data_IF_925762565591
#
_entry.id   IF_925762565591
#
_cell.length_a   1.000
_cell.length_b   1.000
_cell.length_c   1.000
_cell.angle_alpha   90.00
_cell.angle_beta   90.00
_cell.angle_gamma   90.00
#
_symmetry.space_group_name_H-M   'P 1'
#
loop_
_entity.id
_entity.type
_entity.pdbx_description
1 polymer ?
2 non-polymer ?
3 non-polymer ?
4 water ?
#
# COMPACT_ATOMS: atom_id res chain seq x y z
N UNK A 1 -3.55 -24.23 -12.82
CA UNK A 1 -4.52 -23.32 -13.47
C UNK A 1 -3.83 -22.77 -14.68
N UNK A 2 -4.46 -23.04 -15.87
CA UNK A 2 -3.81 -22.68 -17.12
C UNK A 2 -3.87 -21.19 -17.42
N UNK A 3 -4.92 -20.54 -16.93
CA UNK A 3 -4.98 -19.06 -17.00
C UNK A 3 -3.88 -18.42 -16.16
N UNK A 4 -3.58 -18.99 -14.99
CA UNK A 4 -2.51 -18.50 -14.13
C UNK A 4 -1.18 -18.71 -14.80
N UNK A 5 -0.92 -19.89 -15.34
CA UNK A 5 0.36 -20.16 -15.98
C UNK A 5 0.64 -19.19 -17.15
N UNK A 6 -0.43 -18.89 -17.93
CA UNK A 6 -0.27 -17.94 -19.04
C UNK A 6 0.03 -16.55 -18.54
N UNK A 7 -0.67 -16.13 -17.49
CA UNK A 7 -0.40 -14.80 -16.91
C UNK A 7 1.02 -14.69 -16.38
N UNK A 8 1.48 -15.75 -15.69
CA UNK A 8 2.86 -15.70 -15.16
C UNK A 8 3.88 -15.57 -16.28
N UNK A 9 3.71 -16.29 -17.38
CA UNK A 9 4.57 -16.15 -18.54
C UNK A 9 4.53 -14.73 -19.07
N UNK A 10 3.34 -14.13 -19.17
CA UNK A 10 3.21 -12.75 -19.67
C UNK A 10 3.87 -11.74 -18.73
N UNK A 11 3.85 -12.00 -17.42
CA UNK A 11 4.57 -11.13 -16.48
C UNK A 11 6.07 -11.24 -16.64
N UNK A 12 6.59 -12.44 -16.89
CA UNK A 12 8.02 -12.58 -17.23
C UNK A 12 8.37 -11.78 -18.49
N UNK A 13 7.51 -11.88 -19.50
CA UNK A 13 7.76 -11.12 -20.73
C UNK A 13 7.72 -9.61 -20.48
N UNK A 14 6.80 -9.15 -19.64
CA UNK A 14 6.73 -7.73 -19.28
C UNK A 14 8.01 -7.29 -18.61
N UNK A 15 8.52 -8.06 -17.65
CA UNK A 15 9.76 -7.71 -16.94
C UNK A 15 10.93 -7.64 -17.92
N UNK A 16 10.93 -8.46 -18.95
CA UNK A 16 12.04 -8.43 -19.92
C UNK A 16 12.09 -7.13 -20.71
N UNK A 17 11.07 -6.29 -20.65
CA UNK A 17 11.06 -5.02 -21.36
C UNK A 17 11.74 -3.88 -20.63
N UNK A 18 12.17 -4.07 -19.40
CA UNK A 18 12.89 -3.02 -18.66
C UNK A 18 14.01 -3.59 -17.82
N UNK A 19 14.93 -2.69 -17.42
CA UNK A 19 16.12 -3.11 -16.67
C UNK A 19 15.83 -2.97 -15.19
N UNK A 20 15.08 -3.92 -14.65
CA UNK A 20 14.65 -3.87 -13.28
C UNK A 20 13.92 -5.17 -12.93
N UNK A 21 13.24 -5.11 -11.79
CA UNK A 21 12.53 -6.27 -11.23
C UNK A 21 11.06 -5.90 -11.04
N UNK A 22 10.22 -6.88 -11.35
CA UNK A 22 8.79 -6.88 -11.10
C UNK A 22 8.43 -7.91 -10.06
N UNK A 23 7.70 -7.50 -9.04
CA UNK A 23 7.19 -8.35 -8.02
C UNK A 23 5.68 -8.26 -8.06
N UNK A 24 4.97 -9.38 -8.23
CA UNK A 24 3.56 -9.31 -8.47
C UNK A 24 2.85 -10.47 -7.82
N UNK A 25 1.71 -10.19 -7.18
CA UNK A 25 0.74 -11.21 -6.80
C UNK A 25 -0.64 -10.67 -7.11
N UNK A 26 -1.48 -11.50 -7.72
CA UNK A 26 -2.91 -11.28 -7.81
C UNK A 26 -3.58 -12.55 -7.27
N UNK A 27 -4.55 -12.38 -6.39
CA UNK A 27 -5.20 -13.47 -5.67
C UNK A 27 -6.70 -13.28 -5.75
N UNK A 28 -7.37 -14.23 -6.41
CA UNK A 28 -8.86 -14.27 -6.38
C UNK A 28 -9.29 -14.86 -5.04
N UNK A 29 -9.86 -14.03 -4.19
CA UNK A 29 -10.12 -14.47 -2.83
C UNK A 29 -11.20 -15.55 -2.73
N UNK A 30 -12.03 -15.74 -3.72
CA UNK A 30 -12.97 -16.85 -3.58
C UNK A 30 -12.33 -18.21 -3.79
N UNK A 31 -11.57 -18.31 -4.88
CA UNK A 31 -11.04 -19.59 -5.28
C UNK A 31 -9.63 -19.86 -4.81
N UNK A 32 -8.92 -18.80 -4.39
CA UNK A 32 -7.53 -18.87 -4.08
C UNK A 32 -6.66 -18.91 -5.31
N UNK A 33 -7.19 -18.73 -6.51
CA UNK A 33 -6.35 -18.63 -7.71
C UNK A 33 -5.32 -17.53 -7.54
N UNK A 34 -4.06 -17.85 -7.83
CA UNK A 34 -2.99 -16.99 -7.41
C UNK A 34 -1.92 -16.91 -8.51
N UNK A 35 -1.74 -15.72 -9.03
CA UNK A 35 -0.75 -15.36 -10.02
C UNK A 35 0.43 -14.70 -9.33
N UNK A 36 1.63 -15.21 -9.48
CA UNK A 36 2.77 -14.66 -8.76
C UNK A 36 3.99 -14.60 -9.68
N UNK A 37 4.76 -13.56 -9.47
CA UNK A 37 6.06 -13.34 -10.11
C UNK A 37 7.01 -12.74 -9.09
N UNK A 38 8.14 -13.43 -8.86
CA UNK A 38 9.08 -13.04 -7.81
C UNK A 38 8.39 -12.86 -6.48
N UNK A 39 7.45 -13.77 -6.15
CA UNK A 39 6.65 -13.62 -4.98
C UNK A 39 7.36 -13.66 -3.65
N UNK A 40 8.48 -14.37 -3.60
CA UNK A 40 9.22 -14.49 -2.35
C UNK A 40 10.50 -13.67 -2.31
N UNK A 41 10.66 -12.74 -3.24
CA UNK A 41 11.80 -11.81 -3.24
C UNK A 41 11.46 -10.51 -2.53
N UNK A 42 12.44 -9.90 -1.85
CA UNK A 42 12.22 -8.63 -1.20
C UNK A 42 12.29 -7.46 -2.18
N UNK A 43 11.42 -6.49 -1.95
CA UNK A 43 11.29 -5.27 -2.71
C UNK A 43 11.13 -4.10 -1.71
N UNK A 44 11.65 -2.93 -2.07
CA UNK A 44 11.40 -1.72 -1.25
C UNK A 44 9.96 -1.30 -1.37
N UNK A 45 9.27 -1.23 -0.23
CA UNK A 45 7.82 -0.99 -0.28
C UNK A 45 7.44 0.48 -0.41
N UNK A 46 8.35 1.40 -0.15
CA UNK A 46 8.01 2.82 -0.19
C UNK A 46 6.72 3.17 0.52
N UNK A 47 5.90 4.10 -0.01
CA UNK A 47 4.69 4.55 0.65
C UNK A 47 3.59 3.48 0.75
N UNK A 48 3.77 2.30 0.16
CA UNK A 48 2.78 1.27 0.40
C UNK A 48 2.75 0.85 1.87
N UNK A 49 3.85 1.08 2.60
CA UNK A 49 3.88 0.86 4.05
C UNK A 49 2.86 1.70 4.81
N UNK A 50 2.36 2.78 4.26
CA UNK A 50 1.38 3.61 4.91
C UNK A 50 0.09 2.82 5.17
N UNK A 51 -0.22 1.78 4.38
CA UNK A 51 -1.37 0.93 4.68
C UNK A 51 -1.19 0.20 6.01
N UNK A 52 -0.01 -0.41 6.21
CA UNK A 52 0.25 -1.11 7.45
C UNK A 52 0.22 -0.16 8.66
N UNK A 53 0.82 1.03 8.47
CA UNK A 53 0.79 2.07 9.49
C UNK A 53 -0.62 2.41 9.92
N UNK A 54 -1.51 2.68 8.95
CA UNK A 54 -2.86 3.09 9.30
C UNK A 54 -3.69 1.95 9.85
N UNK A 55 -3.43 0.71 9.42
CA UNK A 55 -4.04 -0.45 10.05
C UNK A 55 -3.63 -0.55 11.51
N UNK A 56 -2.35 -0.31 11.83
CA UNK A 56 -1.88 -0.29 13.20
C UNK A 56 -2.58 0.79 14.01
N UNK A 57 -2.78 1.95 13.47
CA UNK A 57 -3.50 3.04 14.16
C UNK A 57 -4.92 2.63 14.43
N UNK A 58 -5.61 2.09 13.42
CA UNK A 58 -6.98 1.62 13.60
C UNK A 58 -7.06 0.54 14.67
N UNK A 59 -6.12 -0.40 14.66
CA UNK A 59 -6.09 -1.46 15.65
C UNK A 59 -5.92 -0.87 17.06
N UNK A 60 -5.03 0.11 17.19
CA UNK A 60 -4.77 0.78 18.45
C UNK A 60 -5.99 1.50 18.98
N UNK A 61 -6.92 1.93 18.11
CA UNK A 61 -8.12 2.66 18.42
C UNK A 61 -9.30 1.77 18.68
N UNK A 62 -9.25 0.47 18.46
CA UNK A 62 -10.47 -0.34 18.49
C UNK A 62 -11.22 -0.38 19.81
N UNK A 63 -10.50 -0.31 20.91
CA UNK A 63 -11.14 -0.30 22.18
C UNK A 63 -11.64 1.06 22.61
N UNK A 64 -11.26 2.10 21.89
CA UNK A 64 -11.67 3.46 22.17
C UNK A 64 -11.64 4.27 20.89
N UNK A 65 -12.63 4.10 20.03
CA UNK A 65 -12.62 4.77 18.73
C UNK A 65 -12.50 6.28 18.82
N UNK A 66 -12.89 6.90 19.94
CA UNK A 66 -12.73 8.35 20.04
C UNK A 66 -11.29 8.81 19.93
N UNK A 67 -10.34 7.90 20.11
CA UNK A 67 -8.91 8.24 19.95
C UNK A 67 -8.63 8.78 18.55
N UNK A 68 -9.40 8.36 17.54
CA UNK A 68 -9.25 8.88 16.17
C UNK A 68 -9.64 10.33 16.06
N UNK A 69 -10.43 10.87 16.99
CA UNK A 69 -10.80 12.28 16.98
C UNK A 69 -9.82 13.15 17.75
N UNK A 70 -8.78 12.59 18.36
CA UNK A 70 -7.78 13.36 19.07
C UNK A 70 -7.08 14.35 18.14
N UNK A 71 -7.00 15.61 18.51
CA UNK A 71 -6.31 16.66 17.75
C UNK A 71 -4.82 16.59 18.04
N UNK A 72 -4.06 16.62 16.95
CA UNK A 72 -2.62 16.65 16.97
C UNK A 72 -2.18 18.04 16.48
N UNK A 73 -1.61 18.82 17.40
CA UNK A 73 -1.12 20.18 17.09
C UNK A 73 0.36 20.06 16.79
N UNK A 74 0.68 19.66 15.57
CA UNK A 74 2.03 19.50 15.09
C UNK A 74 2.63 20.86 14.76
N UNK A 75 3.94 20.87 14.53
CA UNK A 75 4.67 22.10 14.34
C UNK A 75 5.12 22.29 12.91
N UNK A 76 5.41 23.52 12.51
CA UNK A 76 6.02 23.77 11.17
C UNK A 76 7.30 23.00 11.02
N UNK A 77 8.07 22.80 12.09
CA UNK A 77 9.28 22.03 12.08
C UNK A 77 9.11 20.58 11.71
N UNK A 78 7.94 20.02 11.84
CA UNK A 78 7.66 18.64 11.43
C UNK A 78 7.50 18.49 9.94
N UNK A 79 7.25 19.60 9.24
CA UNK A 79 6.87 19.50 7.84
C UNK A 79 8.05 19.13 6.96
N UNK A 80 7.86 18.13 6.15
CA UNK A 80 8.79 17.65 5.14
C UNK A 80 8.13 17.59 3.80
N UNK A 81 8.87 17.18 2.75
CA UNK A 81 8.37 17.21 1.37
C UNK A 81 7.21 16.24 1.22
N UNK A 82 6.43 16.43 0.17
CA UNK A 82 5.34 15.56 -0.21
C UNK A 82 4.33 15.43 0.91
N UNK A 83 3.89 16.61 1.41
CA UNK A 83 2.98 16.72 2.53
C UNK A 83 1.87 17.71 2.22
N UNK A 84 1.03 17.40 1.24
CA UNK A 84 0.08 18.42 0.72
C UNK A 84 -1.07 18.75 1.64
N UNK A 85 -1.37 17.92 2.64
CA UNK A 85 -2.48 18.19 3.55
C UNK A 85 -1.93 18.83 4.81
N UNK A 86 -0.92 18.21 5.44
CA UNK A 86 -0.41 18.72 6.69
C UNK A 86 0.14 20.14 6.56
N UNK A 87 0.76 20.47 5.43
CA UNK A 87 1.30 21.83 5.27
C UNK A 87 0.19 22.85 5.21
N UNK A 88 -0.98 22.47 4.66
CA UNK A 88 -2.11 23.40 4.54
C UNK A 88 -2.74 23.70 5.90
N UNK A 89 -2.74 22.70 6.81
CA UNK A 89 -3.54 22.76 8.05
C UNK A 89 -2.73 22.97 9.30
N UNK A 90 -1.40 23.23 9.14
CA UNK A 90 -0.53 23.36 10.35
C UNK A 90 -1.06 24.39 11.33
N UNK A 91 -1.80 25.43 10.90
CA UNK A 91 -2.30 26.41 11.89
C UNK A 91 -3.22 25.76 12.91
N UNK A 92 -4.21 24.98 12.46
CA UNK A 92 -5.22 24.40 13.33
C UNK A 92 -4.82 23.04 13.86
N UNK A 93 -3.89 22.35 13.29
CA UNK A 93 -3.68 20.93 13.61
C UNK A 93 -4.70 20.06 12.86
N UNK A 94 -4.59 18.76 13.10
CA UNK A 94 -5.45 17.80 12.44
C UNK A 94 -5.76 16.67 13.40
N UNK A 95 -6.90 16.02 13.26
CA UNK A 95 -7.18 14.83 14.07
C UNK A 95 -6.40 13.64 13.57
N UNK A 96 -6.32 12.61 14.41
CA UNK A 96 -5.66 11.37 14.01
C UNK A 96 -6.32 10.81 12.74
N UNK A 97 -7.66 10.78 12.69
CA UNK A 97 -8.38 10.29 11.53
C UNK A 97 -8.01 11.09 10.29
N UNK A 98 -7.94 12.41 10.40
CA UNK A 98 -7.56 13.25 9.27
C UNK A 98 -6.13 12.97 8.82
N UNK A 99 -5.21 12.72 9.74
CA UNK A 99 -3.83 12.32 9.39
C UNK A 99 -3.82 11.01 8.66
N UNK A 100 -4.61 10.02 9.08
CA UNK A 100 -4.69 8.75 8.35
C UNK A 100 -5.22 8.97 6.94
N UNK A 101 -6.29 9.73 6.79
CA UNK A 101 -6.84 10.00 5.45
C UNK A 101 -5.83 10.72 4.59
N UNK A 102 -5.07 11.65 5.14
CA UNK A 102 -4.06 12.36 4.35
C UNK A 102 -2.95 11.44 3.91
N UNK A 103 -2.48 10.61 4.82
CA UNK A 103 -1.43 9.69 4.51
C UNK A 103 -1.83 8.72 3.43
N UNK A 104 -3.03 8.16 3.52
CA UNK A 104 -3.49 7.15 2.57
C UNK A 104 -3.91 7.75 1.25
N UNK A 105 -4.58 8.89 1.23
CA UNK A 105 -5.20 9.38 0.00
C UNK A 105 -4.35 10.37 -0.76
N UNK A 106 -3.41 11.02 -0.11
CA UNK A 106 -2.52 11.99 -0.68
C UNK A 106 -1.03 11.62 -0.50
N UNK A 107 -0.75 10.50 0.15
CA UNK A 107 0.59 10.06 0.45
C UNK A 107 1.37 11.10 1.26
N UNK A 108 0.70 11.73 2.22
CA UNK A 108 1.31 12.81 3.00
C UNK A 108 2.38 12.28 3.94
N UNK A 109 3.64 12.70 3.66
CA UNK A 109 4.76 12.12 4.40
C UNK A 109 4.86 12.62 5.83
N UNK A 110 4.57 13.89 6.09
CA UNK A 110 4.55 14.39 7.46
C UNK A 110 3.50 13.67 8.28
N UNK A 111 2.31 13.49 7.68
CA UNK A 111 1.26 12.78 8.39
C UNK A 111 1.70 11.39 8.79
N UNK A 112 2.39 10.68 7.88
CA UNK A 112 2.92 9.35 8.20
C UNK A 112 3.87 9.44 9.37
N UNK A 113 4.82 10.38 9.36
CA UNK A 113 5.78 10.49 10.45
C UNK A 113 5.07 10.81 11.76
N UNK A 114 4.06 11.64 11.75
CA UNK A 114 3.32 11.98 12.99
C UNK A 114 2.66 10.76 13.53
N UNK A 115 2.02 9.95 12.67
CA UNK A 115 1.39 8.70 13.10
C UNK A 115 2.38 7.67 13.62
N UNK A 116 3.51 7.52 12.95
CA UNK A 116 4.56 6.63 13.40
C UNK A 116 4.97 7.04 14.83
N UNK A 117 5.17 8.34 15.03
CA UNK A 117 5.58 8.83 16.36
C UNK A 117 4.49 8.58 17.41
N UNK A 118 3.22 8.79 17.02
CA UNK A 118 2.13 8.51 17.98
C UNK A 118 2.08 7.07 18.45
N UNK A 119 2.41 6.15 17.56
CA UNK A 119 2.45 4.74 17.86
C UNK A 119 3.68 4.34 18.68
N UNK A 120 4.75 5.11 18.67
CA UNK A 120 5.96 4.77 19.39
C UNK A 120 7.19 4.53 18.54
N UNK A 121 7.13 4.71 17.23
CA UNK A 121 8.29 4.48 16.36
C UNK A 121 8.01 3.43 15.29
N UNK A 122 8.90 3.35 14.29
CA UNK A 122 8.67 2.41 13.19
C UNK A 122 8.62 0.96 13.64
N UNK A 123 9.31 0.62 14.72
CA UNK A 123 9.27 -0.74 15.25
C UNK A 123 7.88 -1.19 15.64
N UNK A 124 7.01 -0.24 15.99
CA UNK A 124 5.64 -0.61 16.37
C UNK A 124 4.80 -1.04 15.17
N UNK A 125 5.15 -0.51 13.98
CA UNK A 125 4.48 -0.95 12.75
C UNK A 125 4.92 -2.33 12.37
N UNK A 126 6.23 -2.61 12.48
CA UNK A 126 6.72 -3.97 12.29
C UNK A 126 6.07 -4.93 13.29
N UNK A 127 5.97 -4.54 14.55
CA UNK A 127 5.33 -5.40 15.56
C UNK A 127 3.89 -5.67 15.21
N UNK A 128 3.16 -4.67 14.71
CA UNK A 128 1.79 -4.85 14.30
C UNK A 128 1.72 -5.89 13.18
N UNK A 129 2.58 -5.74 12.16
CA UNK A 129 2.64 -6.71 11.07
C UNK A 129 2.82 -8.14 11.60
N UNK A 130 3.76 -8.32 12.54
CA UNK A 130 3.98 -9.64 13.13
C UNK A 130 2.71 -10.16 13.80
N UNK A 131 1.98 -9.29 14.48
CA UNK A 131 0.75 -9.72 15.20
C UNK A 131 -0.33 -10.18 14.26
N UNK A 132 -0.33 -9.79 13.00
CA UNK A 132 -1.34 -10.22 12.01
C UNK A 132 -0.73 -11.26 11.07
N UNK A 133 0.37 -11.88 11.45
CA UNK A 133 0.89 -13.04 10.78
C UNK A 133 1.92 -12.75 9.72
N UNK A 134 2.36 -11.49 9.59
CA UNK A 134 3.36 -11.10 8.59
C UNK A 134 4.72 -11.07 9.23
N UNK A 135 5.53 -12.07 8.94
CA UNK A 135 6.87 -12.18 9.51
C UNK A 135 7.92 -11.59 8.59
N UNK A 136 7.47 -10.99 7.50
CA UNK A 136 8.37 -10.52 6.48
C UNK A 136 8.54 -9.01 6.44
N UNK A 137 7.44 -8.28 6.51
CA UNK A 137 7.44 -6.84 6.51
C UNK A 137 8.42 -6.29 7.54
N UNK A 138 9.20 -5.26 7.20
CA UNK A 138 10.01 -4.58 8.18
C UNK A 138 10.10 -3.09 7.84
N UNK A 139 9.68 -2.28 8.81
CA UNK A 139 9.79 -0.82 8.73
C UNK A 139 10.95 -0.41 9.66
N UNK A 140 12.00 0.09 9.04
CA UNK A 140 13.24 0.43 9.69
C UNK A 140 13.42 1.92 9.90
N UNK A 141 12.91 2.70 8.98
CA UNK A 141 13.13 4.13 8.91
C UNK A 141 11.79 4.87 8.80
N UNK A 142 11.85 6.17 8.92
CA UNK A 142 10.71 7.04 8.75
C UNK A 142 10.82 7.74 7.39
N UNK A 143 9.87 8.63 7.11
CA UNK A 143 9.95 9.39 5.87
C UNK A 143 10.96 10.54 5.99
N UNK A 144 11.67 10.90 4.93
CA UNK A 144 11.66 10.28 3.59
C UNK A 144 12.68 9.17 3.37
N UNK A 145 13.49 8.83 4.38
CA UNK A 145 14.61 7.92 4.15
C UNK A 145 14.17 6.52 3.82
N UNK A 146 12.94 6.13 4.16
CA UNK A 146 12.51 4.77 3.80
C UNK A 146 12.39 4.61 2.29
N UNK A 147 12.50 5.64 1.48
CA UNK A 147 12.41 5.55 0.03
C UNK A 147 13.75 5.37 -0.69
N UNK A 148 14.85 5.13 -0.01
CA UNK A 148 16.14 5.03 -0.71
C UNK A 148 16.20 3.86 -1.68
N UNK A 149 15.50 2.78 -1.43
CA UNK A 149 15.38 1.67 -2.41
C UNK A 149 16.70 1.19 -2.95
N UNK A 150 17.68 1.04 -2.06
CA UNK A 150 19.01 0.72 -2.49
C UNK A 150 19.15 -0.74 -2.89
N UNK A 151 19.84 -1.04 -3.97
CA UNK A 151 20.06 -2.44 -4.36
C UNK A 151 20.65 -3.25 -3.21
N UNK A 152 20.03 -4.40 -2.89
CA UNK A 152 20.53 -5.33 -1.87
C UNK A 152 20.16 -4.96 -0.45
N UNK A 153 19.55 -3.80 -0.24
CA UNK A 153 19.21 -3.39 1.12
C UNK A 153 17.91 -4.04 1.55
N UNK A 154 17.89 -4.63 2.72
CA UNK A 154 16.69 -5.24 3.25
C UNK A 154 15.87 -4.28 4.11
N UNK A 155 16.42 -3.12 4.44
CA UNK A 155 15.63 -2.15 5.20
C UNK A 155 14.37 -1.77 4.42
N UNK A 156 13.24 -1.65 5.11
CA UNK A 156 12.02 -1.10 4.54
C UNK A 156 11.59 -1.88 3.29
N UNK A 157 11.53 -3.22 3.48
CA UNK A 157 11.13 -4.13 2.42
C UNK A 157 10.08 -5.12 2.90
N UNK A 158 9.43 -5.73 1.93
CA UNK A 158 8.61 -6.91 2.12
C UNK A 158 8.67 -7.75 0.86
N UNK A 159 7.97 -8.87 0.84
CA UNK A 159 7.86 -9.66 -0.37
C UNK A 159 6.45 -9.49 -0.93
N UNK A 160 6.25 -9.66 -2.23
CA UNK A 160 4.88 -9.60 -2.78
C UNK A 160 3.95 -10.59 -2.12
N UNK A 161 4.43 -11.81 -1.85
CA UNK A 161 3.60 -12.83 -1.23
C UNK A 161 3.14 -12.42 0.16
N UNK A 162 4.06 -11.90 0.98
CA UNK A 162 3.72 -11.48 2.33
C UNK A 162 2.70 -10.33 2.30
N UNK A 163 2.93 -9.37 1.37
CA UNK A 163 2.02 -8.24 1.32
C UNK A 163 0.65 -8.65 0.81
N UNK A 164 0.59 -9.61 -0.11
CA UNK A 164 -0.69 -10.10 -0.56
C UNK A 164 -1.47 -10.71 0.60
N UNK A 165 -0.80 -11.50 1.41
CA UNK A 165 -1.45 -12.13 2.58
C UNK A 165 -1.95 -11.08 3.54
N UNK A 166 -1.17 -10.03 3.78
CA UNK A 166 -1.56 -8.99 4.70
C UNK A 166 -2.69 -8.12 4.15
N UNK A 167 -2.63 -7.74 2.87
CA UNK A 167 -3.75 -7.00 2.29
C UNK A 167 -5.04 -7.80 2.36
N UNK A 168 -4.97 -9.09 2.04
CA UNK A 168 -6.13 -9.94 2.15
C UNK A 168 -6.71 -9.90 3.56
N UNK A 169 -5.86 -10.16 4.56
CA UNK A 169 -6.33 -10.18 5.93
C UNK A 169 -6.94 -8.85 6.35
N UNK A 170 -6.35 -7.76 5.94
CA UNK A 170 -6.78 -6.45 6.38
C UNK A 170 -8.02 -5.90 5.74
N UNK A 171 -8.10 -6.00 4.40
CA UNK A 171 -9.22 -5.37 3.70
C UNK A 171 -10.41 -6.30 3.49
N UNK A 172 -10.14 -7.59 3.45
CA UNK A 172 -11.16 -8.59 3.10
C UNK A 172 -11.43 -9.54 4.25
N UNK A 173 -10.39 -10.05 4.92
CA UNK A 173 -10.46 -10.93 6.05
C UNK A 173 -10.66 -10.22 7.34
N UNK A 174 -10.23 -10.85 8.43
CA UNK A 174 -10.60 -10.44 9.78
C UNK A 174 -9.41 -10.02 10.63
N UNK A 175 -8.37 -9.48 10.06
CA UNK A 175 -7.33 -8.94 10.91
C UNK A 175 -7.82 -7.78 11.76
N UNK A 176 -8.69 -6.95 11.24
CA UNK A 176 -9.29 -5.83 11.91
C UNK A 176 -10.76 -6.14 12.29
N UNK A 177 -11.25 -5.43 13.28
CA UNK A 177 -12.71 -5.43 13.55
C UNK A 177 -13.49 -4.83 12.39
N UNK A 178 -14.78 -5.10 12.33
CA UNK A 178 -15.60 -4.66 11.20
C UNK A 178 -15.55 -3.16 10.98
N UNK A 179 -15.61 -2.35 12.03
CA UNK A 179 -15.56 -0.92 11.82
C UNK A 179 -14.26 -0.44 11.30
N UNK A 180 -13.17 -1.04 11.79
CA UNK A 180 -11.82 -0.68 11.37
C UNK A 180 -11.54 -1.10 9.94
N UNK A 181 -11.94 -2.31 9.56
CA UNK A 181 -11.81 -2.77 8.18
C UNK A 181 -12.57 -1.86 7.24
N UNK A 182 -13.80 -1.46 7.60
CA UNK A 182 -14.58 -0.58 6.77
C UNK A 182 -13.91 0.76 6.61
N UNK A 183 -13.33 1.30 7.68
CA UNK A 183 -12.66 2.59 7.60
C UNK A 183 -11.42 2.51 6.73
N UNK A 184 -10.64 1.44 6.86
CA UNK A 184 -9.45 1.29 6.02
C UNK A 184 -9.84 1.22 4.55
N UNK A 185 -10.87 0.41 4.26
CA UNK A 185 -11.41 0.35 2.89
C UNK A 185 -11.89 1.70 2.41
N UNK A 186 -12.64 2.42 3.22
CA UNK A 186 -13.16 3.73 2.78
C UNK A 186 -12.02 4.65 2.44
N UNK A 187 -10.98 4.70 3.29
CA UNK A 187 -9.84 5.56 3.00
C UNK A 187 -9.20 5.15 1.69
N UNK A 188 -8.91 3.87 1.50
CA UNK A 188 -8.19 3.42 0.30
C UNK A 188 -8.99 3.48 -0.96
N UNK A 189 -10.32 3.29 -0.86
CA UNK A 189 -11.19 3.51 -2.02
C UNK A 189 -11.09 4.93 -2.55
N UNK A 190 -10.91 5.88 -1.63
CA UNK A 190 -10.81 7.28 -1.97
C UNK A 190 -9.42 7.80 -2.26
N UNK A 191 -8.44 6.92 -2.48
CA UNK A 191 -7.11 7.38 -2.81
C UNK A 191 -7.07 8.26 -4.04
N UNK A 192 -6.27 9.29 -4.00
CA UNK A 192 -6.15 10.26 -5.08
C UNK A 192 -4.93 10.01 -5.97
N UNK A 193 -3.98 9.16 -5.58
CA UNK A 193 -2.69 9.09 -6.24
C UNK A 193 -2.51 7.96 -7.21
N UNK A 194 -3.48 7.08 -7.39
CA UNK A 194 -3.31 5.86 -8.12
C UNK A 194 -4.04 5.76 -9.44
N UNK A 195 -4.51 6.83 -10.04
CA UNK A 195 -5.35 6.72 -11.21
C UNK A 195 -4.66 6.08 -12.41
N UNK A 196 -3.34 6.16 -12.52
CA UNK A 196 -2.60 5.60 -13.63
C UNK A 196 -2.00 4.22 -13.39
N UNK A 197 -2.29 3.61 -12.23
CA UNK A 197 -1.62 2.36 -11.83
C UNK A 197 -2.64 1.23 -11.81
N UNK A 198 -2.90 0.53 -10.73
CA UNK A 198 -3.88 -0.55 -10.74
C UNK A 198 -5.21 -0.12 -11.34
N UNK A 199 -5.68 1.09 -10.96
CA UNK A 199 -6.95 1.60 -11.45
C UNK A 199 -7.00 1.68 -12.96
N UNK A 200 -5.90 1.86 -13.64
CA UNK A 200 -5.84 1.97 -15.10
C UNK A 200 -5.83 0.62 -15.77
N UNK A 201 -5.67 -0.46 -15.03
CA UNK A 201 -5.55 -1.77 -15.62
C UNK A 201 -6.73 -2.71 -15.45
N UNK A 202 -7.77 -2.24 -14.78
CA UNK A 202 -8.94 -3.08 -14.48
C UNK A 202 -10.12 -2.69 -15.35
N UNK A 203 -11.08 -3.60 -15.53
CA UNK A 203 -12.34 -3.25 -16.23
C UNK A 203 -13.06 -2.10 -15.59
N UNK A 204 -13.89 -1.42 -16.39
CA UNK A 204 -14.57 -0.19 -15.97
C UNK A 204 -15.55 -0.40 -14.81
N UNK A 205 -16.06 -1.62 -14.64
CA UNK A 205 -17.03 -1.88 -13.56
C UNK A 205 -16.39 -2.35 -12.27
N UNK A 206 -15.05 -2.40 -12.16
CA UNK A 206 -14.41 -2.77 -10.94
C UNK A 206 -14.10 -1.55 -10.04
N UNK A 207 -14.44 -1.64 -8.77
CA UNK A 207 -13.98 -0.63 -7.81
C UNK A 207 -12.62 -1.01 -7.32
N UNK A 208 -11.78 -0.04 -6.92
CA UNK A 208 -10.45 -0.31 -6.42
C UNK A 208 -10.18 0.48 -5.15
N UNK A 209 -9.62 -0.22 -4.18
CA UNK A 209 -9.00 0.33 -2.98
C UNK A 209 -7.50 0.15 -3.13
N UNK A 210 -6.69 1.21 -3.12
CA UNK A 210 -5.26 1.04 -3.35
C UNK A 210 -4.42 2.04 -2.58
N UNK A 211 -3.15 1.72 -2.45
CA UNK A 211 -2.14 2.63 -1.93
C UNK A 211 -0.90 2.51 -2.82
N UNK A 212 -0.41 3.63 -3.34
CA UNK A 212 0.76 3.67 -4.19
C UNK A 212 2.03 3.90 -3.40
N UNK A 213 3.16 3.67 -4.04
CA UNK A 213 4.43 4.14 -3.50
C UNK A 213 5.35 4.49 -4.69
N UNK A 214 6.20 5.47 -4.45
CA UNK A 214 7.17 5.91 -5.46
C UNK A 214 8.43 6.32 -4.76
N UNK A 215 9.57 5.78 -5.15
CA UNK A 215 10.83 6.05 -4.45
C UNK A 215 11.97 6.15 -5.39
N UNK A 216 13.19 6.09 -4.81
CA UNK A 216 14.41 6.16 -5.58
C UNK A 216 14.60 4.91 -6.45
N UNK A 217 15.59 4.93 -7.33
CA UNK A 217 15.83 3.82 -8.24
C UNK A 217 14.58 3.53 -9.07
N UNK A 218 13.82 4.55 -9.43
CA UNK A 218 12.62 4.35 -10.24
C UNK A 218 11.60 3.40 -9.65
N UNK A 219 11.56 3.34 -8.34
CA UNK A 219 10.64 2.42 -7.65
C UNK A 219 9.22 2.96 -7.77
N UNK A 220 8.35 2.07 -8.25
CA UNK A 220 6.94 2.38 -8.48
C UNK A 220 6.11 1.18 -8.08
N UNK A 221 5.28 1.36 -7.06
CA UNK A 221 4.49 0.31 -6.47
C UNK A 221 3.03 0.68 -6.38
N UNK A 222 2.17 -0.34 -6.26
CA UNK A 222 0.75 -0.13 -5.94
C UNK A 222 0.20 -1.41 -5.37
N UNK A 223 -0.53 -1.32 -4.26
CA UNK A 223 -1.13 -2.49 -3.61
C UNK A 223 -2.57 -2.19 -3.31
N UNK A 224 -3.41 -3.23 -3.25
CA UNK A 224 -4.80 -3.01 -2.85
C UNK A 224 -5.67 -4.17 -3.28
N UNK A 225 -6.93 -3.84 -3.36
CA UNK A 225 -7.98 -4.81 -3.67
C UNK A 225 -8.90 -4.24 -4.74
N UNK A 226 -9.19 -5.06 -5.75
CA UNK A 226 -10.23 -4.76 -6.72
C UNK A 226 -11.51 -5.50 -6.30
N UNK A 227 -12.62 -4.80 -6.50
CA UNK A 227 -13.95 -5.28 -6.15
C UNK A 227 -14.80 -5.33 -7.41
N UNK A 228 -14.76 -6.48 -8.10
CA UNK A 228 -15.71 -6.54 -9.20
C UNK A 228 -17.11 -6.78 -8.75
N UNK A 229 -18.09 -6.47 -9.56
CA UNK A 229 -19.49 -6.57 -9.10
C UNK A 229 -19.87 -8.00 -9.06
N UNK A 230 -20.62 -8.63 -8.21
CA UNK A 230 -21.04 -10.03 -8.36
C UNK A 230 -19.97 -11.11 -8.35
N UNK A 231 -18.76 -10.86 -7.87
CA UNK A 231 -17.81 -11.94 -7.58
C UNK A 231 -16.92 -11.43 -6.48
N UNK A 232 -16.12 -12.31 -5.93
CA UNK A 232 -15.34 -11.96 -4.76
C UNK A 232 -14.20 -10.98 -5.08
N UNK A 233 -13.70 -10.28 -4.05
CA UNK A 233 -12.55 -9.39 -4.26
C UNK A 233 -11.32 -10.08 -4.78
N UNK A 234 -10.48 -9.30 -5.46
CA UNK A 234 -9.21 -9.78 -6.01
C UNK A 234 -8.11 -8.89 -5.43
N UNK A 235 -7.13 -9.46 -4.75
CA UNK A 235 -5.98 -8.75 -4.19
C UNK A 235 -4.98 -8.51 -5.30
N UNK A 236 -4.44 -7.32 -5.42
CA UNK A 236 -3.36 -6.97 -6.36
C UNK A 236 -2.19 -6.35 -5.62
N UNK A 237 -1.02 -6.91 -5.84
CA UNK A 237 0.25 -6.43 -5.26
C UNK A 237 1.21 -6.22 -6.41
N UNK A 238 1.69 -5.00 -6.60
CA UNK A 238 2.64 -4.70 -7.68
C UNK A 238 3.81 -3.86 -7.11
N UNK A 239 5.00 -4.45 -7.13
CA UNK A 239 6.23 -3.79 -6.76
C UNK A 239 7.14 -3.75 -8.00
N UNK A 240 7.74 -2.61 -8.30
CA UNK A 240 8.74 -2.53 -9.35
C UNK A 240 9.89 -1.66 -8.85
N UNK A 241 11.11 -2.03 -9.25
CA UNK A 241 12.28 -1.21 -8.94
C UNK A 241 13.32 -1.43 -10.00
N UNK A 242 14.14 -0.42 -10.27
CA UNK A 242 15.02 -0.39 -11.43
C UNK A 242 16.48 -0.39 -11.00
N UNK A 243 17.35 -0.78 -11.94
CA UNK A 243 18.78 -0.82 -11.62
C UNK A 243 19.47 0.50 -11.75
N UNK A 244 18.98 1.38 -12.61
CA UNK A 244 19.63 2.69 -12.79
C UNK A 244 19.24 3.61 -11.66
N UNK A 245 20.21 4.17 -10.91
CA UNK A 245 19.84 5.14 -9.85
C UNK A 245 19.14 6.36 -10.42
N UNK A 246 19.36 6.64 -11.71
CA UNK A 246 18.76 7.80 -12.35
C UNK A 246 17.47 7.46 -13.09
N UNK A 247 16.89 6.28 -12.83
CA UNK A 247 15.62 5.93 -13.44
C UNK A 247 14.50 6.84 -13.01
N UNK A 248 13.56 7.09 -13.92
CA UNK A 248 12.35 7.85 -13.73
C UNK A 248 11.20 6.90 -13.47
N UNK A 249 10.56 7.04 -12.31
CA UNK A 249 9.48 6.13 -11.96
C UNK A 249 8.33 6.23 -12.97
N UNK A 250 7.74 5.10 -13.30
CA UNK A 250 6.68 4.94 -14.29
C UNK A 250 5.41 4.44 -13.68
N UNK A 251 4.30 4.69 -14.38
CA UNK A 251 3.01 4.12 -14.01
C UNK A 251 2.62 2.92 -14.87
N UNK A 252 3.11 2.87 -16.11
CA UNK A 252 2.58 1.98 -17.15
C UNK A 252 2.90 0.52 -16.89
N UNK A 253 4.01 0.19 -16.24
CA UNK A 253 4.31 -1.21 -15.99
C UNK A 253 3.30 -1.79 -15.02
N UNK A 254 2.96 -1.01 -13.98
CA UNK A 254 1.96 -1.48 -13.02
C UNK A 254 0.62 -1.70 -13.73
N UNK A 255 0.23 -0.76 -14.59
CA UNK A 255 -1.07 -0.89 -15.28
C UNK A 255 -1.05 -2.12 -16.20
N UNK A 256 0.10 -2.36 -16.87
CA UNK A 256 0.22 -3.53 -17.75
C UNK A 256 0.14 -4.85 -17.00
N UNK A 257 0.82 -4.91 -15.85
CA UNK A 257 0.79 -6.12 -15.04
C UNK A 257 -0.61 -6.42 -14.55
N UNK A 258 -1.30 -5.35 -14.13
CA UNK A 258 -2.68 -5.46 -13.68
C UNK A 258 -3.56 -6.02 -14.79
N UNK A 259 -3.39 -5.48 -16.01
CA UNK A 259 -4.22 -5.97 -17.12
C UNK A 259 -4.00 -7.42 -17.44
N UNK A 260 -2.76 -7.92 -17.29
CA UNK A 260 -2.47 -9.33 -17.49
C UNK A 260 -3.30 -10.17 -16.57
N UNK A 261 -3.29 -9.81 -15.27
CA UNK A 261 -4.05 -10.59 -14.30
C UNK A 261 -5.54 -10.42 -14.54
N UNK A 262 -6.05 -9.23 -14.87
CA UNK A 262 -7.46 -9.07 -15.15
C UNK A 262 -7.90 -9.97 -16.29
N UNK A 263 -7.11 -10.13 -17.34
CA UNK A 263 -7.48 -11.06 -18.41
C UNK A 263 -7.55 -12.47 -17.91
N UNK A 264 -6.64 -12.86 -17.03
CA UNK A 264 -6.64 -14.21 -16.50
C UNK A 264 -7.92 -14.49 -15.72
N UNK A 265 -8.46 -13.45 -15.09
CA UNK A 265 -9.63 -13.66 -14.24
C UNK A 265 -10.88 -13.29 -15.04
N UNK A 266 -10.77 -13.14 -16.34
CA UNK A 266 -11.93 -12.75 -17.15
C UNK A 266 -11.42 -12.68 -18.58
X LIG B 1 -4.28 7.31 18.42
X LIG B 1 -3.65 7.53 19.77
X LIG B 1 -2.77 6.34 20.12
X LIG B 1 -1.72 6.06 19.04
X LIG B 1 -2.06 6.53 21.39
X LIG B 1 -2.98 6.50 22.55
X LIG B 1 -2.12 6.89 23.78
X LIG B 1 -3.12 6.69 25.28
X LIG B 1 -4.46 7.31 25.00
X LIG B 1 -2.43 7.36 26.46
X LIG B 1 -3.30 5.23 25.55
X LIG B 1 -2.42 5.86 17.70
X LIG B 1 -3.16 7.15 17.37
X LIG C 1 26.35 8.74 -16.45
X LIG C 1 25.26 9.09 -17.32
X LIG C 1 26.09 7.34 -15.88
X LIG C 1 24.97 7.46 -14.95
X LIG C 1 25.86 6.34 -16.94
X LIG C 1 26.94 5.76 -17.73
#
# INVERSE_FOLDING_TARGET
>A
MKNVAAAERQLRELESTFDGRLGFVALDTATGARIAHRGDERFPFCSTSKMMLCAAVLARSAGEPALLQRRIAYAKGDLIRYSPITEQHVGAGMSVAELCAATLQYSDNTAANLLIALLGGPQTVTAYARSIGDATFRLDRREPELNTALPGDERDTTTPAAMAASVHRLLVGDALGAAQRAQLNAWMLGNKTGDARIRAGVPADWRVADKTGTGDYGTANDIGVAYPPNRAPIVFIVYTTMRNPNAQARDDVIASATRIAARAFA
>B hetero
1 NHE C3' C2' C1' C6' N C1 C2 S O1 O2 O3 C5' C4'
>C hetero
1 GOL C1 O1 C2 O2 C3 O3
#
